data_IF_320970723110
#
_entry.id   IF_320970723110
#
_cell.length_a   1.000
_cell.length_b   1.000
_cell.length_c   1.000
_cell.angle_alpha   90.00
_cell.angle_beta   90.00
_cell.angle_gamma   90.00
#
_symmetry.space_group_name_H-M   'P 1'
#
loop_
_entity.id
_entity.type
_entity.pdbx_description
1 polymer ?
#
# COMPACT_ATOMS: atom_id res chain seq x y z
N UNK A 1 -5.18 -20.50 10.95
CA UNK A 1 -4.07 -20.07 10.98
C UNK A 1 -4.19 -19.13 12.61
N UNK A 2 -3.25 -19.23 13.27
CA UNK A 2 -2.77 -18.67 14.53
C UNK A 2 -3.22 -17.36 14.52
N UNK A 3 -4.22 -16.37 15.10
CA UNK A 3 -4.38 -15.23 15.31
C UNK A 3 -3.67 -14.58 16.14
N UNK A 4 -3.09 -13.83 15.81
CA UNK A 4 -1.72 -13.18 17.37
C UNK A 4 -2.31 -11.93 17.24
N UNK A 5 -3.10 -11.19 16.88
CA UNK A 5 -3.88 -9.70 16.98
C UNK A 5 -4.23 -9.45 18.24
N UNK A 6 -3.71 -8.42 19.20
CA UNK A 6 -3.65 -8.00 20.48
C UNK A 6 -5.36 -7.98 20.02
N UNK A 7 -6.13 -8.42 21.32
CA UNK A 7 -7.47 -7.94 21.89
C UNK A 7 -7.91 -6.31 22.22
N UNK A 8 -8.12 -5.68 21.82
CA UNK A 8 -9.04 -3.96 22.37
C UNK A 8 -10.00 -4.39 23.23
N UNK A 9 -10.07 -4.92 24.54
CA UNK A 9 -11.59 -4.82 24.99
C UNK A 9 -12.63 -3.79 25.16
N UNK A 10 -11.73 -2.68 25.28
CA UNK A 10 -12.46 -0.94 25.55
C UNK A 10 -13.26 -0.10 24.52
N UNK A 11 -12.89 -1.28 23.14
CA UNK A 11 -13.00 -0.12 21.83
C UNK A 11 -13.91 -0.61 21.41
N UNK A 12 -14.76 0.18 20.86
CA UNK A 12 -15.76 -0.35 19.49
C UNK A 12 -14.89 -1.03 18.30
N UNK A 13 -15.85 -2.29 17.98
CA UNK A 13 -15.52 -2.03 16.46
C UNK A 13 -16.37 -1.83 15.46
N UNK A 14 -17.13 -1.05 15.87
CA UNK A 14 -18.24 0.14 15.13
C UNK A 14 -17.15 0.72 13.67
N UNK A 15 -18.20 0.64 12.88
CA UNK A 15 -17.28 2.14 12.29
C UNK A 15 -17.91 3.37 12.57
N UNK A 16 -17.13 4.24 12.53
CA UNK A 16 -17.00 5.42 13.00
C UNK A 16 -16.54 7.20 12.22
N UNK A 17 -17.08 7.41 11.89
CA UNK A 17 -16.72 7.90 10.54
C UNK A 17 -16.36 7.74 9.51
N UNK A 18 -16.52 6.49 8.85
CA UNK A 18 -16.20 5.54 7.47
C UNK A 18 -14.66 5.17 7.84
N UNK A 19 -14.44 4.89 9.16
CA UNK A 19 -13.21 3.81 9.60
C UNK A 19 -13.51 3.07 11.05
N UNK A 20 -12.70 1.67 11.08
CA UNK A 20 -12.78 1.25 12.08
C UNK A 20 -11.89 1.75 13.34
N UNK A 21 -12.20 2.70 13.64
CA UNK A 21 -10.97 2.27 15.16
C UNK A 21 -10.25 1.06 16.15
N UNK A 22 -11.52 0.31 15.85
CA UNK A 22 -10.58 -0.91 16.60
C UNK A 22 -9.46 -1.71 15.52
N UNK A 23 -9.84 -1.52 14.16
CA UNK A 23 -8.71 -2.70 13.44
C UNK A 23 -7.86 -1.57 13.30
N UNK A 24 -8.03 -0.26 13.28
CA UNK A 24 -6.43 0.71 13.23
C UNK A 24 -5.60 0.59 14.51
N UNK A 25 -6.47 0.65 15.52
CA UNK A 25 -5.64 0.32 17.00
C UNK A 25 -4.75 -0.79 16.95
N UNK A 26 -5.42 -2.33 16.81
CA UNK A 26 -4.62 -3.60 17.03
C UNK A 26 -3.91 -3.54 15.69
N UNK A 27 -3.75 -2.89 14.99
CA UNK A 27 -2.59 -3.08 14.45
C UNK A 27 -1.28 -1.63 14.80
N UNK A 28 -1.55 -0.48 14.42
CA UNK A 28 -0.64 0.40 14.96
C UNK A 28 -0.44 0.36 16.53
N UNK A 29 -1.00 0.59 17.16
CA UNK A 29 -0.64 0.18 19.05
C UNK A 29 0.12 -0.83 18.72
N UNK A 30 -0.32 -2.08 18.40
CA UNK A 30 0.21 -3.63 17.83
C UNK A 30 1.38 -3.52 17.81
N UNK A 31 1.81 -3.07 16.58
CA UNK A 31 3.14 -2.73 15.69
C UNK A 31 3.82 -1.71 16.75
N UNK A 32 3.52 -0.47 17.33
CA UNK A 32 4.23 0.29 17.99
C UNK A 32 4.93 0.33 19.28
N UNK A 33 3.54 -0.33 20.34
CA UNK A 33 4.05 -0.70 21.80
C UNK A 33 3.52 -1.93 21.91
N UNK A 34 3.11 -2.89 21.17
CA UNK A 34 2.59 -4.65 21.61
C UNK A 34 4.07 -5.32 20.79
N UNK A 35 3.05 -6.72 20.74
CA UNK A 35 4.51 -8.04 19.89
C UNK A 35 3.72 -7.87 19.02
N UNK A 36 3.81 -6.65 18.11
CA UNK A 36 3.12 -7.25 16.50
C UNK A 36 4.43 -7.49 15.93
N UNK A 37 5.31 -6.94 16.10
CA UNK A 37 6.77 -6.42 15.45
C UNK A 37 7.45 -8.60 15.64
N UNK A 38 7.27 -8.51 16.59
CA UNK A 38 7.80 -9.72 16.89
C UNK A 38 7.34 -11.01 16.43
N UNK A 39 6.24 -11.25 16.43
CA UNK A 39 4.77 -11.91 15.95
C UNK A 39 5.16 -12.24 14.59
N UNK A 40 4.92 -10.78 13.68
CA UNK A 40 4.94 -11.06 12.41
C UNK A 40 6.26 -11.62 12.29
N UNK A 41 7.48 -11.12 12.79
CA UNK A 41 8.60 -11.79 12.24
C UNK A 41 9.13 -13.09 12.58
N UNK A 42 8.06 -13.55 13.17
CA UNK A 42 8.31 -15.11 13.45
C UNK A 42 7.26 -16.32 12.60
N UNK A 43 6.45 -15.34 12.05
CA UNK A 43 5.30 -15.92 10.88
C UNK A 43 6.33 -16.09 9.36
N UNK A 44 5.94 -17.47 9.42
CA UNK A 44 6.45 -18.20 7.92
C UNK A 44 6.09 -17.14 6.67
N UNK A 45 4.78 -16.92 6.52
CA UNK A 45 4.54 -16.71 5.43
C UNK A 45 4.90 -15.12 5.22
N UNK A 46 5.00 -14.30 6.06
CA UNK A 46 6.32 -12.98 6.42
C UNK A 46 7.29 -13.42 6.00
N UNK A 47 8.16 -14.28 6.60
CA UNK A 47 9.69 -14.57 6.31
C UNK A 47 10.20 -15.33 5.38
N UNK A 48 8.96 -15.42 4.16
CA UNK A 48 9.00 -16.13 2.79
C UNK A 48 8.81 -14.76 2.18
N UNK A 49 7.61 -14.16 2.07
CA UNK A 49 7.30 -12.64 1.50
C UNK A 49 9.05 -11.58 1.93
N UNK A 50 9.54 -11.29 2.68
CA UNK A 50 10.34 -10.83 2.66
C UNK A 50 12.07 -11.82 2.34
N UNK A 51 11.90 -13.08 2.72
CA UNK A 51 13.69 -13.54 2.05
C UNK A 51 13.27 -12.96 0.42
N UNK A 52 11.93 -13.09 -0.51
CA UNK A 52 11.93 -13.24 -1.84
C UNK A 52 11.72 -11.65 -2.24
N UNK A 53 12.06 -10.47 -1.48
CA UNK A 53 11.87 -8.72 -1.13
C UNK A 53 13.37 -8.61 -1.67
N UNK A 54 14.47 -9.34 -0.75
CA UNK A 54 15.25 -8.78 0.08
C UNK A 54 16.17 -8.42 -1.03
N UNK A 55 16.37 -7.26 -0.64
CA UNK A 55 17.62 -5.88 -1.31
C UNK A 55 17.08 -5.57 -2.59
N UNK A 56 15.38 -5.42 -2.82
CA UNK A 56 15.24 -4.77 -3.36
C UNK A 56 13.76 -3.74 -3.11
N UNK A 57 13.75 -3.72 -2.04
CA UNK A 57 13.19 -2.76 -1.25
C UNK A 57 13.66 -1.95 -0.05
N UNK A 58 13.46 -0.38 0.10
CA UNK A 58 13.56 0.58 0.83
C UNK A 58 12.64 0.68 1.89
N UNK A 59 11.36 0.47 1.53
CA UNK A 59 10.73 0.26 2.14
C UNK A 59 10.37 -0.37 3.69
N UNK A 60 10.07 0.53 4.93
CA UNK A 60 10.44 0.20 6.62
C UNK A 60 10.11 -0.60 7.05
N UNK A 61 10.15 -1.10 7.52
CA UNK A 61 10.14 -2.94 8.38
C UNK A 61 8.84 -2.65 8.71
N UNK A 62 8.22 -1.59 9.26
CA UNK A 62 7.40 -1.29 10.42
C UNK A 62 6.00 -1.14 9.07
N UNK A 63 6.38 -0.61 7.96
CA UNK A 63 5.35 -0.29 6.96
C UNK A 63 5.25 -1.95 6.03
N UNK A 64 5.90 -2.47 6.14
CA UNK A 64 5.93 -3.87 5.55
C UNK A 64 5.05 -4.65 6.52
N UNK A 65 5.14 -4.74 7.71
CA UNK A 65 4.75 -5.14 9.01
C UNK A 65 2.95 -4.74 8.76
N UNK A 66 2.50 -3.75 8.44
CA UNK A 66 1.53 -3.16 8.14
C UNK A 66 0.47 -3.39 7.17
N UNK A 67 1.19 -3.70 6.11
CA UNK A 67 1.13 -4.29 5.07
C UNK A 67 0.88 -5.83 5.16
N UNK A 68 1.50 -6.59 5.73
CA UNK A 68 1.44 -7.67 5.39
C UNK A 68 0.04 -8.05 7.18
N UNK A 69 -0.14 -7.32 7.40
CA UNK A 69 -1.10 -7.53 8.78
C UNK A 69 -2.21 -7.21 8.17
N UNK A 70 -2.71 -6.21 7.23
CA UNK A 70 -3.81 -5.74 6.18
C UNK A 70 -4.14 -7.23 5.78
N UNK A 71 -3.39 -7.42 4.68
CA UNK A 71 -3.31 -8.26 3.53
C UNK A 71 -3.53 -9.95 4.31
N UNK A 72 -2.93 -10.31 5.81
CA UNK A 72 -3.08 -11.25 6.16
C UNK A 72 -4.27 -11.58 6.86
N UNK A 73 -4.91 -10.52 7.88
CA UNK A 73 -6.40 -10.50 9.16
C UNK A 73 -7.21 -9.59 8.31
N UNK A 74 -7.57 -8.65 7.32
CA UNK A 74 -8.37 -7.60 7.10
C UNK A 74 -8.69 -7.52 5.62
N UNK A 75 -7.99 -7.89 4.61
CA UNK A 75 -8.15 -8.01 3.57
C UNK A 75 -9.38 -8.75 2.81
N UNK A 76 -9.62 -9.87 3.40
CA UNK A 76 -10.73 -10.74 3.31
C UNK A 76 -12.49 -10.65 3.88
N UNK A 77 -12.26 -9.41 5.17
CA UNK A 77 -13.39 -8.15 5.15
C UNK A 77 -13.64 -7.05 4.51
N UNK A 78 -12.99 -7.22 3.16
CA UNK A 78 -13.33 -6.32 2.00
C UNK A 78 -14.24 -7.34 0.96
N UNK A 79 -13.79 -8.25 0.70
CA UNK A 79 -13.87 -9.02 -0.34
C UNK A 79 -12.80 -9.05 -1.48
N UNK A 80 -13.33 -10.04 -2.46
CA UNK A 80 -11.89 -10.15 -3.51
C UNK A 80 -12.29 -8.78 -4.57
N UNK A 81 -10.85 -8.46 -5.25
CA UNK A 81 -10.48 -7.78 -6.14
C UNK A 81 -8.85 -7.82 -6.17
N UNK A 82 -8.48 -6.68 -6.79
CA UNK A 82 -6.75 -6.85 -6.95
C UNK A 82 -6.25 -6.07 -6.18
N UNK A 83 -5.21 -5.67 -6.49
CA UNK A 83 -3.77 -5.02 -5.49
C UNK A 83 -3.04 -4.05 -6.72
N UNK A 84 -3.11 -3.17 -6.32
CA UNK A 84 -2.29 -1.60 -6.67
C UNK A 84 -1.09 -1.00 -6.48
N UNK A 85 0.06 -1.09 -6.57
CA UNK A 85 1.25 -0.31 -6.19
C UNK A 85 1.81 1.12 -7.30
N UNK A 86 1.88 2.17 -6.59
CA UNK A 86 2.08 3.17 -7.41
C UNK A 86 3.22 3.47 -6.52
N UNK A 87 4.43 3.80 -7.54
CA UNK A 87 6.08 3.47 -7.28
C UNK A 87 6.36 1.82 -6.96
N UNK A 88 7.36 1.68 -7.32
CA UNK A 88 8.18 0.21 -6.66
C UNK A 88 9.30 -0.05 -7.25
N UNK A 89 10.52 1.10 -7.86
CA UNK A 89 11.40 0.97 -7.50
C UNK A 89 11.96 -0.31 -8.32
N UNK A 90 12.83 -1.02 -7.18
CA UNK A 90 13.53 -2.52 -7.21
C UNK A 90 12.56 -3.98 -7.50
N UNK A 91 11.36 -3.08 -6.70
CA UNK A 91 9.88 -4.40 -6.76
C UNK A 91 9.95 -5.15 -5.96
N UNK A 92 10.30 -4.59 -4.71
CA UNK A 92 10.96 -5.42 -3.31
C UNK A 92 8.85 -5.92 -2.85
N UNK A 93 8.76 -4.54 -3.06
CA UNK A 93 7.47 -4.27 -2.32
C UNK A 93 6.33 -5.12 -3.35
N UNK A 94 5.89 -4.60 -4.17
CA UNK A 94 5.33 -5.68 -5.56
C UNK A 94 5.19 -7.44 -5.22
N UNK A 95 6.69 -7.45 -5.14
CA UNK A 95 6.71 -8.68 -4.54
C UNK A 95 6.04 -9.39 -3.32
N UNK A 96 6.75 -8.85 -2.11
CA UNK A 96 6.02 -8.95 -1.12
C UNK A 96 4.70 -9.36 -1.31
N UNK A 97 4.01 -7.99 -1.92
CA UNK A 97 2.73 -8.80 -1.41
C UNK A 97 2.22 -8.98 -2.74
N UNK A 98 2.88 -9.59 -4.17
CA UNK A 98 2.16 -10.45 -5.00
C UNK A 98 2.39 -12.14 -3.76
N UNK A 99 3.28 -12.67 -3.70
CA UNK A 99 3.22 -13.56 -2.83
C UNK A 99 2.51 -13.72 -1.78
N UNK A 100 2.22 -12.72 -0.52
CA UNK A 100 1.29 -12.75 0.13
C UNK A 100 -0.30 -13.32 -0.62
N UNK A 101 -0.82 -12.31 -1.32
CA UNK A 101 -2.47 -12.56 -1.93
C UNK A 101 -2.52 -13.67 -3.16
N UNK A 102 -0.91 -14.31 -3.59
CA UNK A 102 -1.15 -15.52 -4.27
C UNK A 102 -1.41 -16.59 -3.24
N UNK A 103 -0.64 -16.71 -2.09
CA UNK A 103 -0.66 -17.36 -1.00
C UNK A 103 -2.09 -17.51 -0.40
N UNK A 104 -3.17 -16.10 0.21
CA UNK A 104 -3.82 -16.09 1.09
C UNK A 104 -4.80 -16.16 -0.12
N UNK A 105 -5.36 -15.71 -1.32
CA UNK A 105 -6.05 -15.43 -1.66
C UNK A 105 -5.76 -15.67 -3.67
N UNK A 106 -5.94 -17.23 -3.95
CA UNK A 106 -5.29 -17.20 -5.34
C UNK A 106 -6.22 -16.77 -6.11
N UNK A 107 -6.03 -16.00 -7.24
CA UNK A 107 -6.42 -15.47 -8.34
C UNK A 107 -6.72 -14.01 -7.77
N UNK A 108 -6.15 -13.30 -7.20
CA UNK A 108 -5.70 -11.99 -6.98
C UNK A 108 -4.51 -10.98 -7.81
N UNK A 109 -4.80 -10.21 -8.67
CA UNK A 109 -3.63 -9.56 -9.09
C UNK A 109 -2.38 -8.83 -8.60
N UNK A 110 -1.49 -8.45 -8.55
CA UNK A 110 -0.74 -7.15 -8.20
C UNK A 110 -0.17 -6.62 -9.76
N UNK A 111 -0.86 -4.95 -9.27
CA UNK A 111 -0.04 -4.29 -10.48
C UNK A 111 0.83 -3.13 -10.17
N UNK A 112 2.21 -3.02 -10.86
CA UNK A 112 2.99 -2.73 -9.97
C UNK A 112 3.30 -1.59 -10.64
N UNK A 113 3.02 -0.30 -10.46
CA UNK A 113 2.81 1.03 -11.97
C UNK A 113 4.28 1.30 -10.98
N UNK A 114 5.92 2.21 -12.06
CA UNK A 114 6.23 2.45 -11.72
C UNK A 114 6.98 3.26 -13.51
N UNK A 115 7.77 4.03 -13.37
CA UNK A 115 8.58 4.59 -14.63
C UNK A 115 9.80 3.80 -14.83
N UNK A 116 10.36 2.93 -14.09
CA UNK A 116 11.77 1.90 -13.84
C UNK A 116 12.56 2.54 -14.63
N UNK A 117 12.28 4.27 -14.47
CA UNK A 117 13.55 5.08 -14.52
C UNK A 117 13.97 6.44 -14.18
N UNK A 118 13.68 6.05 -13.02
CA UNK A 118 13.41 7.07 -12.03
C UNK A 118 12.56 8.45 -11.70
N UNK A 119 12.14 9.04 -10.60
CA UNK A 119 11.21 9.88 -10.66
C UNK A 119 10.94 11.00 -12.06
N UNK A 120 9.87 11.37 -12.06
CA UNK A 120 9.70 12.09 -13.20
C UNK A 120 10.36 13.83 -12.87
N UNK A 121 9.50 14.66 -13.20
CA UNK A 121 9.96 16.21 -13.24
C UNK A 121 9.31 16.25 -11.42
N UNK A 122 10.19 16.57 -10.78
CA UNK A 122 9.50 17.15 -9.52
C UNK A 122 9.54 19.04 -9.05
N UNK A 123 8.59 19.57 -7.72
CA UNK A 123 8.50 20.74 -7.57
C UNK A 123 9.39 21.09 -6.09
N UNK A 124 10.44 21.74 -6.44
CA UNK A 124 11.48 21.84 -5.19
C UNK A 124 11.04 23.10 -3.94
N UNK A 125 9.49 23.17 -4.58
CA UNK A 125 8.95 24.15 -3.43
C UNK A 125 8.11 23.06 -2.54
N UNK A 126 8.19 22.12 -2.41
CA UNK A 126 7.32 20.93 -2.16
C UNK A 126 8.22 20.00 -1.63
N UNK A 127 9.05 19.07 -2.31
CA UNK A 127 9.36 18.17 -3.16
C UNK A 127 10.66 17.95 -2.45
N UNK A 128 11.31 17.31 -1.87
CA UNK A 128 12.26 17.07 -1.20
C UNK A 128 13.35 16.40 -2.50
N UNK A 129 13.01 15.55 -2.90
CA UNK A 129 13.41 14.63 -3.84
C UNK A 129 13.21 15.30 -5.48
N UNK A 130 14.33 15.00 -6.06
CA UNK A 130 14.81 15.28 -7.38
C UNK A 130 14.59 14.30 -8.52
N UNK A 131 14.69 14.57 -9.57
CA UNK A 131 14.50 14.15 -11.32
C UNK A 131 15.08 13.16 -10.91
N UNK A 132 14.67 11.87 -11.62
CA UNK A 132 15.76 10.80 -11.98
C UNK A 132 16.51 10.03 -10.50
N UNK A 133 16.17 10.47 -9.56
CA UNK A 133 16.00 9.48 -8.06
C UNK A 133 15.46 8.34 -7.93
N UNK A 134 16.06 6.86 -7.64
CA UNK A 134 15.63 5.52 -7.80
C UNK A 134 15.33 5.23 -9.45
N UNK A 135 16.36 5.64 -10.09
CA UNK A 135 16.05 5.29 -11.69
C UNK A 135 16.99 3.90 -11.78
N UNK A 136 17.80 3.55 -11.51
CA UNK A 136 18.77 2.58 -11.03
C UNK A 136 17.92 1.33 -10.93
N UNK A 137 17.14 1.13 -12.14
CA UNK A 137 16.60 -0.48 -12.32
C UNK A 137 16.57 -1.34 -13.62
N UNK A 138 16.74 -2.49 -13.60
CA UNK A 138 16.77 -2.99 -14.55
C UNK A 138 15.35 -3.95 -14.44
N UNK A 139 14.79 -3.74 -15.41
CA UNK A 139 12.93 -4.00 -15.40
C UNK A 139 12.77 -5.71 -16.18
N UNK A 140 14.32 -5.72 -17.14
CA UNK A 140 14.06 -7.69 -17.34
C UNK A 140 14.72 -8.37 -16.29
N UNK A 141 15.15 -8.20 -15.58
CA UNK A 141 16.01 -8.83 -14.63
C UNK A 141 14.71 -8.88 -13.53
N UNK A 142 13.92 -8.23 -13.35
CA UNK A 142 13.22 -7.85 -12.36
C UNK A 142 11.68 -9.13 -12.91
N UNK A 143 11.31 -8.75 -14.39
CA UNK A 143 10.31 -9.74 -14.60
C UNK A 143 10.48 -11.08 -14.53
N UNK A 144 11.86 -11.25 -14.73
CA UNK A 144 12.71 -12.79 -14.66
C UNK A 144 12.65 -13.39 -13.37
N UNK A 145 13.01 -12.52 -12.72
CA UNK A 145 13.24 -12.71 -11.07
C UNK A 145 11.73 -13.15 -10.20
N UNK A 146 10.71 -12.46 -10.62
CA UNK A 146 9.25 -12.79 -11.01
C UNK A 146 8.89 -13.82 -11.16
N UNK A 147 9.48 -13.99 -12.41
CA UNK A 147 8.91 -15.62 -13.33
C UNK A 147 9.36 -16.38 -12.68
N UNK A 148 10.95 -16.51 -11.76
CA UNK A 148 11.04 -17.68 -11.90
C UNK A 148 10.94 -18.32 -9.95
N UNK A 149 10.68 -16.92 -9.53
CA UNK A 149 9.93 -17.09 -8.18
C UNK A 149 8.36 -17.33 -8.47
N UNK A 150 8.08 -17.98 -9.54
CA UNK A 150 6.36 -18.28 -9.54
C UNK A 150 5.48 -17.10 -9.72
N UNK A 151 6.08 -15.92 -9.45
CA UNK A 151 4.96 -14.49 -8.58
C UNK A 151 4.27 -14.39 -10.17
N UNK A 152 3.48 -15.52 -10.70
CA UNK A 152 2.50 -15.06 -12.54
C UNK A 152 1.25 -13.72 -12.09
N UNK A 153 0.90 -13.67 -10.94
CA UNK A 153 0.35 -12.95 -10.39
C UNK A 153 0.74 -11.42 -10.44
N UNK A 154 1.68 -10.96 -10.33
CA UNK A 154 2.38 -9.52 -10.68
C UNK A 154 2.33 -9.18 -11.62
N UNK A 155 2.47 -8.12 -12.15
CA UNK A 155 2.53 -7.71 -13.36
C UNK A 155 3.30 -5.98 -13.26
N UNK A 156 4.93 -5.49 -13.60
CA UNK A 156 5.25 -4.49 -13.56
C UNK A 156 4.80 -4.23 -14.95
N UNK A 157 4.48 -2.55 -14.79
CA UNK A 157 3.71 -1.51 -15.62
C UNK A 157 4.57 -0.64 -16.10
N UNK A 158 5.34 0.00 -17.08
CA UNK A 158 6.40 0.58 -17.35
C UNK A 158 5.64 2.04 -17.80
N UNK A 159 5.85 3.05 -16.98
CA UNK A 159 5.94 4.47 -17.94
C UNK A 159 5.48 5.38 -16.51
N UNK A 160 4.84 6.84 -17.02
CA UNK A 160 4.42 7.29 -15.59
C UNK A 160 2.81 6.87 -15.73
N UNK A 161 2.39 7.52 -14.09
CA UNK A 161 1.36 7.40 -14.04
C UNK A 161 -0.17 7.45 -14.96
N UNK A 162 -0.20 8.75 -15.23
CA UNK A 162 -0.95 9.45 -16.23
C UNK A 162 -1.31 8.59 -17.68
N UNK A 163 -0.17 7.71 -17.97
CA UNK A 163 -0.05 7.12 -19.44
C UNK A 163 -0.74 5.74 -19.28
N UNK A 164 -0.28 5.26 -17.92
CA UNK A 164 -0.27 3.40 -17.66
C UNK A 164 -1.91 3.45 -16.90
N UNK A 165 -1.79 3.83 -15.57
CA UNK A 165 -3.04 3.72 -14.90
C UNK A 165 -4.01 3.30 -15.24
N UNK A 166 -4.82 4.52 -16.55
CA UNK A 166 -6.02 4.26 -16.57
C UNK A 166 -6.38 3.06 -17.57
N UNK A 167 -5.31 2.60 -18.13
CA UNK A 167 -5.31 0.97 -18.83
C UNK A 167 -5.31 0.06 -17.94
N UNK A 168 -4.46 0.40 -17.08
CA UNK A 168 -4.42 -1.21 -15.84
C UNK A 168 -6.02 -1.20 -15.34
N UNK A 169 -6.62 -0.26 -14.55
CA UNK A 169 -7.56 -0.10 -14.12
C UNK A 169 -9.03 -0.12 -14.82
N UNK A 170 -8.84 -0.17 -15.85
CA UNK A 170 -10.08 -0.50 -16.96
C UNK A 170 -10.27 -1.90 -17.13
N UNK A 171 -8.85 -2.42 -16.63
CA UNK A 171 -8.58 -4.13 -16.77
C UNK A 171 -9.11 -4.84 -15.85
N UNK A 172 -8.44 -4.15 -14.40
CA UNK A 172 -8.74 -4.70 -12.93
C UNK A 172 -9.94 -4.88 -12.40
N UNK A 173 -10.28 -5.90 -11.55
CA UNK A 173 -11.05 -6.36 -10.54
C UNK A 173 -11.29 -4.99 -9.61
N UNK A 174 -12.28 -4.72 -9.00
CA UNK A 174 -12.28 -3.19 -7.91
C UNK A 174 -10.98 -3.79 -7.06
N UNK A 175 -10.52 -2.11 -6.82
CA UNK A 175 -8.99 -2.62 -5.95
C UNK A 175 -9.25 -2.48 -4.22
N UNK A 176 -9.00 -3.81 -3.54
CA UNK A 176 -9.16 -4.10 -2.55
C UNK A 176 -8.11 -3.10 -1.82
N UNK A 177 -6.76 -3.20 -2.18
CA UNK A 177 -5.52 -2.12 -1.72
C UNK A 177 -4.89 -1.73 -2.93
N UNK A 178 -4.68 -0.36 -2.36
CA UNK A 178 -4.02 0.57 -3.18
C UNK A 178 -2.90 0.95 -2.10
N UNK A 179 -1.69 0.70 -2.52
CA UNK A 179 -0.49 1.27 -1.89
C UNK A 179 0.19 2.14 -2.66
N UNK A 180 0.10 3.21 -2.22
CA UNK A 180 0.75 4.37 -2.58
C UNK A 180 1.91 5.21 -2.04
N UNK A 181 3.57 4.74 -3.19
CA UNK A 181 4.77 4.51 -2.33
C UNK A 181 5.37 5.26 -3.23
N UNK A 182 5.48 6.63 -3.72
CA UNK A 182 5.88 7.57 -4.79
C UNK A 182 6.25 8.74 -4.38
N UNK A 183 6.58 9.41 -3.13
CA UNK A 183 7.25 10.35 -2.49
C UNK A 183 6.80 11.64 -2.86
N UNK A 184 6.91 12.53 -3.96
CA UNK A 184 6.63 13.33 -4.54
C UNK A 184 4.45 14.19 -4.71
N UNK A 185 4.41 15.41 -4.20
CA UNK A 185 3.04 15.73 -4.41
C UNK A 185 2.53 15.14 -5.09
N UNK A 186 2.76 15.58 -6.85
CA UNK A 186 2.17 15.32 -7.86
C UNK A 186 2.13 13.82 -8.20
N UNK A 187 2.66 12.74 -7.98
CA UNK A 187 2.22 11.32 -8.42
C UNK A 187 1.78 11.01 -6.91
N UNK A 188 1.87 11.23 -5.90
CA UNK A 188 1.40 10.66 -4.73
C UNK A 188 -0.82 11.50 -4.86
N UNK A 189 -1.10 13.14 -5.62
CA UNK A 189 -2.22 13.30 -5.45
C UNK A 189 -2.71 12.74 -6.91
N UNK A 190 -1.53 12.10 -7.75
CA UNK A 190 -2.70 11.35 -9.34
C UNK A 190 -2.70 10.30 -8.62
N UNK A 191 -2.06 9.54 -8.74
CA UNK A 191 -2.26 8.14 -7.65
C UNK A 191 -4.10 8.20 -6.79
N UNK A 192 -3.49 8.66 -5.68
CA UNK A 192 -5.35 9.06 -5.22
C UNK A 192 -6.33 9.26 -5.98
N UNK A 193 -6.27 10.36 -6.94
CA UNK A 193 -7.60 10.42 -7.85
C UNK A 193 -7.76 9.83 -9.10
N UNK A 194 -6.67 8.96 -9.48
CA UNK A 194 -6.91 7.82 -10.73
C UNK A 194 -7.59 6.52 -9.44
N UNK A 195 -7.23 6.24 -8.76
CA UNK A 195 -7.70 4.74 -7.57
C UNK A 195 -8.69 4.95 -7.70
N UNK A 196 -9.23 6.17 -6.82
CA UNK A 196 -10.38 5.95 -6.21
C UNK A 196 -11.87 5.92 -6.05
N UNK A 197 -12.11 6.02 -8.07
CA UNK A 197 -13.01 5.76 -8.14
C UNK A 197 -13.00 3.73 -8.63
N UNK A 198 -12.14 3.18 -8.56
CA UNK A 198 -12.13 1.70 -8.44
C UNK A 198 -11.66 1.18 -7.50
N UNK A 199 -11.77 1.80 -6.40
CA UNK A 199 -11.98 1.14 -5.03
C UNK A 199 -12.78 0.34 -4.60
N UNK A 200 -12.59 -1.45 -4.20
CA UNK A 200 -13.74 -1.91 -3.01
C UNK A 200 -14.17 -0.85 -2.01
N UNK A 201 -15.79 -1.23 -1.78
CA UNK A 201 -16.22 -0.40 -0.83
C UNK A 201 -15.33 -1.10 0.61
N UNK A 202 -14.45 -0.59 1.75
CA UNK A 202 -13.89 -0.87 1.89
C UNK A 202 -12.15 -1.51 2.18
N UNK A 203 -12.16 -0.84 1.11
CA UNK A 203 -10.69 -0.82 0.75
C UNK A 203 -9.63 -0.31 1.03
N UNK A 204 -8.48 -0.61 1.17
CA UNK A 204 -7.16 -0.18 2.02
C UNK A 204 -6.44 1.03 0.64
N UNK A 205 -6.65 2.36 1.21
CA UNK A 205 -5.59 3.35 0.49
C UNK A 205 -4.37 3.95 1.41
N UNK A 206 -3.20 2.98 1.29
CA UNK A 206 -2.01 3.41 2.65
C UNK A 206 -1.38 4.38 1.48
N UNK A 207 -0.66 4.75 2.16
CA UNK A 207 0.40 5.94 2.20
C UNK A 207 1.45 6.14 2.75
N UNK A 208 2.59 5.24 2.00
CA UNK A 208 4.12 5.26 2.43
C UNK A 208 4.65 6.28 3.28
N UNK A 209 4.53 7.28 2.22
CA UNK A 209 5.46 8.56 2.49
C UNK A 209 4.93 9.30 3.44
N UNK A 210 3.62 9.75 3.97
CA UNK A 210 2.92 10.88 4.08
C UNK A 210 3.53 10.99 6.16
N UNK A 211 4.27 10.43 6.06
CA UNK A 211 4.82 10.22 7.89
C UNK A 211 6.34 10.41 7.46
N UNK A 212 6.93 10.51 6.16
CA UNK A 212 8.53 10.90 6.45
C UNK A 212 9.03 12.17 6.21
N UNK A 213 9.77 12.49 6.72
CA UNK A 213 10.87 13.93 6.59
C UNK A 213 11.16 14.55 5.70
N UNK A 214 11.37 13.07 4.37
CA UNK A 214 11.66 13.93 3.10
C UNK A 214 10.35 13.98 2.35
N UNK A 215 9.30 14.00 2.51
CA UNK A 215 8.16 13.48 1.80
C UNK A 215 7.08 14.51 2.34
N UNK A 216 7.01 15.94 2.40
CA UNK A 216 6.19 16.88 2.94
C UNK A 216 4.96 16.92 1.88
N UNK A 217 5.72 16.52 0.36
CA UNK A 217 4.89 16.67 -0.81
C UNK A 217 3.69 15.63 -0.39
N UNK A 218 4.00 14.36 -0.10
CA UNK A 218 2.92 13.29 0.22
C UNK A 218 1.96 13.78 1.42
N UNK A 219 2.64 13.88 2.45
CA UNK A 219 1.96 14.72 3.55
C UNK A 219 0.67 15.44 3.68
N UNK A 220 0.91 16.57 2.25
CA UNK A 220 0.20 17.72 1.94
C UNK A 220 -0.30 17.01 1.42
N UNK A 221 -0.68 16.36 0.17
CA UNK A 221 -1.75 15.28 -0.18
C UNK A 221 -2.85 15.14 0.82
N UNK A 222 -2.08 14.32 1.84
CA UNK A 222 -3.35 13.83 2.39
C UNK A 222 -3.94 14.70 3.65
N UNK A 223 -3.15 16.04 4.06
CA UNK A 223 -4.02 16.90 4.66
C UNK A 223 -5.22 17.59 3.94
N UNK A 224 -4.47 18.54 2.65
CA UNK A 224 -5.38 18.65 1.87
C UNK A 224 -6.70 18.13 1.25
N UNK A 225 -6.17 16.99 0.31
CA UNK A 225 -7.15 16.18 -0.34
C UNK A 225 -7.84 15.37 0.18
N UNK A 226 -7.03 14.62 1.61
CA UNK A 226 -8.02 13.36 1.77
C UNK A 226 -8.74 13.97 2.83
N UNK A 227 -7.81 14.23 3.97
CA UNK A 227 -8.66 15.21 4.61
C UNK A 227 -9.48 16.40 4.80
N UNK A 228 -8.74 17.38 4.09
CA UNK A 228 -9.53 18.84 4.01
C UNK A 228 -10.78 18.69 2.87
N UNK A 229 -10.14 18.11 2.21
CA UNK A 229 -11.38 18.29 0.62
C UNK A 229 -12.58 17.36 0.83
N UNK A 230 -11.79 15.53 0.98
CA UNK A 230 -13.10 14.60 0.64
C UNK A 230 -13.57 14.27 2.22
N UNK A 231 -12.94 15.07 3.51
CA UNK A 231 -13.81 14.67 4.80
C UNK A 231 -13.12 13.18 5.34
N UNK A 232 -11.92 12.86 4.98
CA UNK A 232 -11.79 11.43 5.26
C UNK A 232 -10.93 11.47 6.05
N UNK A 233 -11.13 10.24 6.75
CA UNK A 233 -10.89 10.25 8.54
C UNK A 233 -9.57 8.90 8.37
N UNK A 234 -8.40 8.92 8.18
CA UNK A 234 -7.38 8.07 8.90
C UNK A 234 -7.66 6.59 9.77
N UNK A 235 -7.68 5.79 9.37
CA UNK A 235 -7.93 4.37 10.32
C UNK A 235 -6.92 4.32 11.29
N UNK A 236 -5.60 4.87 10.62
CA UNK A 236 -4.05 4.19 11.26
C UNK A 236 -3.11 5.70 10.96
N UNK A 237 -2.12 5.89 11.42
CA UNK A 237 -1.22 7.32 11.23
C UNK A 237 0.17 6.16 11.38
N UNK A 238 0.41 5.47 12.72
CA UNK A 238 1.20 5.00 12.82
C UNK A 238 1.39 3.20 11.84
N UNK A 239 2.04 2.44 11.60
CA UNK A 239 3.82 3.44 10.67
C UNK A 239 3.38 4.66 9.45
N UNK A 240 2.29 4.21 9.08
CA UNK A 240 1.90 5.07 8.01
C UNK A 240 0.21 5.60 7.66
N UNK A 241 -0.04 6.03 7.04
CA UNK A 241 -1.27 6.63 6.75
C UNK A 241 -2.35 5.31 6.18
N UNK A 242 -3.30 4.97 6.63
CA UNK A 242 -4.20 4.06 6.64
C UNK A 242 -5.33 4.93 5.87
N UNK A 243 -6.31 4.82 4.96
CA UNK A 243 -7.71 5.37 4.93
C UNK A 243 -8.64 4.07 4.32
N UNK A 244 -9.84 3.93 4.65
CA UNK A 244 -11.29 3.08 4.10
C UNK A 244 -12.08 3.48 2.44
N UNK A 245 -11.67 3.38 1.60
CA UNK A 245 -12.68 3.39 0.21
C UNK A 245 -14.61 3.42 0.92
N UNK A 246 -15.27 4.22 0.31
CA UNK A 246 -16.40 4.22 0.32
C UNK A 246 -17.46 3.96 2.06
N UNK A 247 -16.51 3.86 2.72
CA UNK A 247 -17.09 3.76 4.13
C UNK A 247 -17.88 4.85 4.97
N UNK A 248 -17.73 6.17 4.11
CA UNK A 248 -18.17 7.08 4.47
C UNK A 248 -19.55 7.70 3.81
N UNK A 249 -19.80 6.61 2.62
CA UNK A 249 -21.24 6.51 2.24
C UNK A 249 -22.71 6.08 3.17
N UNK A 250 -22.15 4.90 4.00
CA UNK A 250 -22.63 4.22 5.04
C UNK A 250 -22.76 5.80 6.42
N UNK A 251 -23.81 6.16 6.00
CA UNK A 251 -24.50 7.23 7.40
C UNK A 251 -25.30 6.21 8.13
N UNK A 252 -25.44 6.01 9.31
CA UNK A 252 -26.74 5.66 9.93
C UNK A 252 -28.07 5.46 9.70
#
# INVERSE_FOLDING_TARGET
>A
MSNYLPTMNNISCELRNGRSIYDGYIRGWGIQFGELRKRVSEDPLYKKAIALAHGRTVVAEDNRINLFLIVKFFLGKVGAGDVIEFGSYRGGNAIFLAHLVDQLYPGTRVYSLDTFAGMPATNSDVDAHQKGDFGEVDLDELRCYAATNGLHNLEFVQGLFQDTAPAVLRRAKNIVLAHIDCDIYSSVAYSYEIVKPHMAVGGYVVFDDATVSSCLGATEVVESTLIRRDGLNSEQIFPQFVFRAGLNQARP
#
